data_IF_237068261157
#
_entry.id   IF_237068261157
#
_cell.length_a   1.000
_cell.length_b   1.000
_cell.length_c   1.000
_cell.angle_alpha   90.00
_cell.angle_beta   90.00
_cell.angle_gamma   90.00
#
_symmetry.space_group_name_H-M   'P 1'
#
loop_
_entity.id
_entity.type
_entity.pdbx_description
1 polymer ?
#
# COMPACT_ATOMS: atom_id res chain seq x y z
N UNK A 1 29.07 22.77 -42.35
CA UNK A 1 28.84 21.54 -42.16
C UNK A 1 28.12 21.73 -40.58
N UNK A 2 26.78 22.05 -40.77
CA UNK A 2 25.79 22.26 -39.62
C UNK A 2 24.96 21.43 -39.26
N UNK A 3 25.56 20.92 -37.96
CA UNK A 3 25.26 19.84 -36.68
C UNK A 3 23.31 20.39 -36.44
N UNK A 4 22.44 19.93 -37.17
CA UNK A 4 21.19 20.14 -36.88
C UNK A 4 20.82 19.43 -35.36
N UNK A 5 20.45 20.13 -34.00
CA UNK A 5 19.97 19.53 -32.94
C UNK A 5 18.44 19.45 -32.90
N UNK A 6 18.23 18.13 -33.12
CA UNK A 6 16.91 17.80 -33.14
C UNK A 6 16.26 17.73 -32.14
N UNK A 7 15.34 18.64 -31.86
CA UNK A 7 14.57 18.70 -30.64
C UNK A 7 13.77 17.16 -30.42
N UNK A 8 13.88 16.50 -29.58
CA UNK A 8 13.30 15.54 -29.28
C UNK A 8 11.79 16.25 -28.34
N UNK A 9 10.81 16.18 -29.21
CA UNK A 9 9.28 16.47 -28.67
C UNK A 9 9.01 15.25 -28.20
N UNK A 10 9.20 15.61 -26.65
CA UNK A 10 8.23 14.28 -26.39
C UNK A 10 6.95 14.13 -26.72
N UNK A 11 6.55 13.28 -27.15
CA UNK A 11 4.96 13.28 -27.56
C UNK A 11 3.86 13.03 -26.21
N UNK A 12 3.53 14.17 -25.48
CA UNK A 12 2.65 13.75 -24.21
C UNK A 12 1.68 12.70 -24.73
N UNK A 13 1.54 11.69 -24.84
CA UNK A 13 0.54 10.44 -25.20
C UNK A 13 -0.71 11.20 -24.50
N UNK A 14 -2.15 11.18 -25.57
CA UNK A 14 -3.35 11.49 -24.73
C UNK A 14 -3.71 11.29 -24.05
N UNK A 15 -4.10 11.39 -22.42
CA UNK A 15 -4.18 10.60 -21.45
C UNK A 15 -5.93 9.74 -21.86
N UNK A 16 -5.97 8.49 -21.57
CA UNK A 16 -7.22 7.96 -21.97
C UNK A 16 -7.71 7.57 -20.60
N UNK A 17 -8.89 7.87 -20.52
CA UNK A 17 -9.66 8.26 -19.55
C UNK A 17 -10.14 7.34 -18.78
N UNK A 18 -10.51 5.94 -19.94
CA UNK A 18 -10.52 4.37 -19.70
C UNK A 18 -9.42 3.36 -19.12
N UNK A 19 -8.29 3.47 -19.21
CA UNK A 19 -7.25 2.85 -19.12
C UNK A 19 -7.24 1.82 -17.53
N UNK A 20 -7.17 0.47 -18.36
CA UNK A 20 -7.81 -0.74 -17.49
C UNK A 20 -6.96 -0.49 -16.11
N UNK A 21 -6.07 -0.22 -16.24
CA UNK A 21 -5.36 0.17 -14.60
C UNK A 21 -5.54 1.01 -13.80
N UNK A 22 -6.51 1.71 -13.60
CA UNK A 22 -6.62 3.04 -12.81
C UNK A 22 -7.95 2.37 -12.36
N UNK A 23 -8.99 1.86 -12.98
CA UNK A 23 -10.20 0.62 -12.37
C UNK A 23 -9.49 -0.54 -11.32
N UNK A 24 -8.45 -1.28 -11.47
CA UNK A 24 -7.79 -1.71 -11.12
C UNK A 24 -7.07 -1.50 -9.97
N UNK A 25 -6.28 -0.40 -9.96
CA UNK A 25 -5.62 0.08 -8.39
C UNK A 25 -6.85 0.14 -7.81
N UNK A 26 -8.12 1.58 -8.15
CA UNK A 26 -8.84 1.85 -7.17
C UNK A 26 -9.64 -0.07 -6.54
N UNK A 27 -9.69 -0.79 -7.70
CA UNK A 27 -10.49 -2.11 -6.80
C UNK A 27 -9.58 -3.01 -5.66
N UNK A 28 -8.22 -3.01 -5.98
CA UNK A 28 -7.24 -3.37 -5.10
C UNK A 28 -6.78 -2.33 -3.87
N UNK A 29 -7.21 -1.02 -3.57
CA UNK A 29 -7.73 -0.54 -2.27
C UNK A 29 -8.30 -0.29 -2.01
N UNK A 30 -9.79 -0.65 -2.86
CA UNK A 30 -10.89 -0.86 -1.98
C UNK A 30 -10.96 -2.28 -0.80
N UNK A 31 -10.47 -3.11 -1.22
CA UNK A 31 -10.41 -4.25 -0.52
C UNK A 31 -9.24 -4.20 0.86
N UNK A 32 -8.53 -3.06 0.15
CA UNK A 32 -7.08 -2.79 1.52
C UNK A 32 -7.89 -1.86 2.42
N UNK A 33 -8.53 -0.90 1.88
CA UNK A 33 -9.93 -0.03 2.92
C UNK A 33 -11.17 -1.35 3.36
N UNK A 34 -11.48 -2.29 3.21
CA UNK A 34 -11.99 -3.30 4.17
C UNK A 34 -11.19 -3.72 5.16
N UNK A 35 -10.01 -3.88 4.90
CA UNK A 35 -9.29 -4.87 5.50
C UNK A 35 -8.74 -3.54 6.88
N UNK A 36 -8.91 -2.52 6.75
CA UNK A 36 -8.22 -1.33 7.57
C UNK A 36 -9.98 -0.97 8.19
N UNK A 37 -10.83 -0.98 7.91
CA UNK A 37 -11.71 -0.90 8.82
C UNK A 37 -12.17 -2.40 9.89
N UNK A 38 -11.68 -3.56 9.52
CA UNK A 38 -11.33 -4.41 10.72
C UNK A 38 -10.64 -3.89 11.39
N UNK A 39 -9.09 -3.75 11.17
CA UNK A 39 -8.23 -3.34 12.18
C UNK A 39 -9.08 -1.92 12.83
N UNK A 40 -9.82 -1.18 12.34
CA UNK A 40 -10.44 -0.24 13.43
C UNK A 40 -11.62 -1.13 14.63
N UNK A 41 -12.04 -1.74 14.18
CA UNK A 41 -13.20 -2.61 14.88
C UNK A 41 -12.43 -3.65 15.28
N UNK A 42 -10.80 -4.09 15.64
CA UNK A 42 -9.63 -5.31 16.06
C UNK A 42 -9.14 -3.72 17.51
N UNK A 43 -8.85 -2.46 17.45
CA UNK A 43 -8.53 -1.49 18.29
C UNK A 43 -9.39 -1.13 19.01
N UNK A 44 -10.99 -0.85 18.70
CA UNK A 44 -12.13 -0.84 19.43
C UNK A 44 -12.22 -1.74 20.18
N UNK A 45 -12.06 -3.12 19.77
CA UNK A 45 -12.45 -4.22 20.62
C UNK A 45 -11.38 -4.07 22.20
N UNK A 46 -9.77 -4.15 21.44
CA UNK A 46 -8.38 -4.35 22.15
C UNK A 46 -8.55 -3.02 23.25
N UNK A 47 -9.43 -1.93 22.66
CA UNK A 47 -9.14 -0.84 23.63
C UNK A 47 -10.27 -0.84 24.74
N UNK A 48 -11.41 -2.17 24.57
CA UNK A 48 -12.46 -2.19 25.76
C UNK A 48 -11.90 -3.16 26.63
N UNK A 49 -12.97 -4.23 27.04
CA UNK A 49 -12.42 -5.21 28.08
C UNK A 49 -11.88 -6.31 27.31
N UNK A 50 -12.09 -6.76 26.12
CA UNK A 50 -11.76 -8.40 25.08
C UNK A 50 -11.20 -8.96 26.05
N UNK A 51 -10.93 -10.28 25.88
CA UNK A 51 -9.82 -11.31 26.06
C UNK A 51 -8.49 -11.33 25.33
N UNK A 52 -7.85 -11.58 25.71
CA UNK A 52 -6.34 -12.11 24.81
C UNK A 52 -6.69 -12.75 23.74
N UNK A 53 -7.24 -14.18 23.83
CA UNK A 53 -7.16 -14.96 23.57
C UNK A 53 -8.41 -14.77 21.54
N UNK A 54 -9.08 -14.28 22.05
CA UNK A 54 -10.30 -14.03 20.79
C UNK A 54 -8.93 -12.68 20.25
N UNK A 55 -8.93 -11.52 20.61
CA UNK A 55 -7.78 -10.85 19.99
C UNK A 55 -6.52 -11.27 18.89
N UNK A 56 -5.88 -12.29 19.74
CA UNK A 56 -5.31 -12.58 18.99
C UNK A 56 -5.56 -13.75 17.86
N UNK A 57 -6.80 -14.45 17.72
CA UNK A 57 -7.28 -15.23 16.66
C UNK A 57 -7.70 -14.29 15.49
N UNK A 58 -8.29 -13.43 15.58
CA UNK A 58 -9.08 -12.32 15.21
C UNK A 58 -7.66 -11.52 14.68
N UNK A 59 -6.60 -11.50 15.01
CA UNK A 59 -5.31 -10.66 14.14
C UNK A 59 -5.03 -11.91 13.24
N UNK A 60 -4.36 -12.62 13.78
CA UNK A 60 -3.95 -14.64 13.10
C UNK A 60 -5.39 -14.08 11.65
N UNK A 61 -6.72 -14.40 12.10
CA UNK A 61 -7.24 -14.55 11.41
C UNK A 61 -7.32 -13.79 10.03
N UNK A 62 -6.73 -12.06 10.10
CA UNK A 62 -6.72 -10.85 9.26
C UNK A 62 -5.52 -11.37 8.83
N UNK A 63 -4.75 -11.27 9.28
CA UNK A 63 -2.95 -11.62 8.45
C UNK A 63 -3.14 -12.94 7.39
N UNK A 64 -4.12 -14.30 7.74
CA UNK A 64 -4.31 -14.74 7.04
C UNK A 64 -4.69 -14.74 5.60
N UNK A 65 -5.73 -13.96 5.69
CA UNK A 65 -6.97 -13.84 4.59
C UNK A 65 -6.51 -12.23 4.66
N UNK A 66 -6.30 -11.36 4.51
CA UNK A 66 -6.38 -9.70 4.47
C UNK A 66 -5.09 -9.97 3.33
N UNK A 67 -5.75 -9.07 2.09
CA UNK A 67 -4.28 -8.06 0.92
C UNK A 67 -3.46 -7.36 1.51
N UNK A 68 -3.77 -6.61 2.89
CA UNK A 68 -2.97 -5.91 3.47
C UNK A 68 -1.90 -6.36 4.27
N UNK A 69 -1.99 -7.74 4.85
CA UNK A 69 -0.98 -8.28 5.82
C UNK A 69 -0.25 -9.20 4.73
N UNK A 70 -0.91 -9.92 3.67
CA UNK A 70 -0.31 -10.44 2.85
C UNK A 70 0.88 -9.75 1.91
N UNK A 71 0.29 -8.60 1.84
CA UNK A 71 1.11 -7.67 1.22
C UNK A 71 2.41 -7.40 1.67
N UNK A 72 2.19 -7.28 3.60
CA UNK A 72 3.61 -6.97 4.08
C UNK A 72 4.92 -8.30 3.93
N UNK A 73 4.33 -9.05 3.42
CA UNK A 73 5.34 -10.70 3.62
C UNK A 73 5.78 -10.32 2.00
N UNK A 74 5.25 -9.59 1.32
CA UNK A 74 5.83 -9.36 -0.03
C UNK A 74 6.11 -7.84 -0.14
N UNK A 75 5.83 -6.94 0.77
CA UNK A 75 6.67 -5.21 0.60
C UNK A 75 8.17 -4.96 0.61
N UNK A 76 8.98 -6.41 1.05
CA UNK A 76 10.42 -6.78 0.26
C UNK A 76 10.31 -6.89 -1.00
N UNK A 77 9.60 -8.05 -1.36
CA UNK A 77 9.72 -8.80 -2.43
C UNK A 77 8.64 -9.20 -3.63
N UNK A 78 7.61 -8.26 -3.64
CA UNK A 78 6.03 -8.14 -4.39
C UNK A 78 5.50 -6.83 -4.75
N UNK A 79 5.53 -7.00 -6.15
CA UNK A 79 4.04 -7.25 -7.01
C UNK A 79 4.35 -8.31 -7.58
N UNK A 80 3.73 -9.50 -6.87
CA UNK A 80 3.70 -10.88 -7.46
C UNK A 80 2.69 -11.20 -7.24
N UNK A 81 1.22 -10.55 -6.90
CA UNK A 81 0.23 -11.48 -7.33
C UNK A 81 -0.65 -11.16 -8.51
N UNK A 82 -0.20 -10.13 -9.14
CA UNK A 82 -0.46 -10.44 -10.79
C UNK A 82 0.55 -11.44 -11.54
N UNK A 83 0.96 -12.74 -10.69
CA UNK A 83 1.93 -13.75 -11.75
C UNK A 83 1.30 -14.45 -12.36
N UNK A 84 0.13 -14.16 -13.01
CA UNK A 84 -0.64 -14.94 -14.45
C UNK A 84 -0.49 -13.01 -15.66
N UNK A 85 0.03 -12.44 -15.00
CA UNK A 85 -0.23 -11.13 -15.80
C UNK A 85 1.00 -9.84 -15.81
N UNK A 86 1.27 -9.41 -14.74
CA UNK A 86 2.32 -8.73 -13.81
C UNK A 86 3.16 -8.76 -13.20
N UNK A 87 4.75 -9.11 -13.15
CA UNK A 87 5.61 -9.54 -12.28
C UNK A 87 6.34 -7.81 -12.31
N UNK A 88 6.48 -7.45 -10.67
CA UNK A 88 7.50 -6.73 -9.90
C UNK A 88 7.01 -5.18 -9.97
N UNK A 89 5.85 -4.57 -9.90
CA UNK A 89 5.05 -3.11 -9.74
C UNK A 89 5.97 -2.25 -9.02
N UNK A 90 6.70 -2.67 -7.85
CA UNK A 90 7.34 -2.05 -6.85
C UNK A 90 9.28 -1.12 -7.07
N UNK A 91 9.57 -2.19 -8.35
CA UNK A 91 10.49 -2.63 -9.00
C UNK A 91 9.96 -1.64 -10.30
N UNK A 92 8.95 -1.83 -11.26
CA UNK A 92 8.86 -1.65 -11.88
C UNK A 92 7.67 -0.60 -12.23
N UNK A 93 6.55 -0.29 -11.57
CA UNK A 93 5.28 0.60 -11.40
C UNK A 93 6.04 2.03 -11.24
N UNK A 94 6.82 2.59 -10.12
CA UNK A 94 6.97 3.48 -9.60
C UNK A 94 8.11 3.91 -10.40
N UNK A 95 9.16 3.34 -10.69
CA UNK A 95 10.04 3.30 -11.90
C UNK A 95 9.74 4.15 -12.79
N UNK A 96 8.73 3.28 -14.13
CA UNK A 96 8.19 3.62 -14.63
C UNK A 96 7.12 4.92 -14.83
N UNK A 97 6.49 5.07 -13.84
CA UNK A 97 6.07 6.37 -13.13
C UNK A 97 6.60 7.38 -12.99
N UNK A 98 8.33 7.17 -12.92
CA UNK A 98 8.96 8.32 -12.08
C UNK A 98 9.25 8.65 -13.84
N UNK A 99 9.82 8.09 -15.15
CA UNK A 99 10.02 8.08 -16.09
C UNK A 99 8.97 8.71 -17.28
N UNK A 100 7.88 8.83 -16.95
CA UNK A 100 6.59 8.51 -17.02
C UNK A 100 6.25 10.70 -17.28
N UNK A 101 6.54 10.63 -15.36
CA UNK A 101 5.95 11.94 -14.91
C UNK A 101 7.15 12.28 -14.14
N UNK A 102 8.49 12.83 -14.76
CA UNK A 102 9.59 13.15 -13.56
C UNK A 102 9.17 13.98 -12.92
N UNK A 103 8.37 14.77 -12.75
CA UNK A 103 7.63 16.25 -11.98
C UNK A 103 7.12 15.63 -10.86
N UNK A 104 7.02 14.26 -10.77
CA UNK A 104 5.92 13.78 -10.09
C UNK A 104 6.59 12.92 -8.82
N UNK A 105 8.33 12.83 -9.16
CA UNK A 105 9.68 12.20 -8.44
C UNK A 105 9.26 12.53 -6.60
N UNK A 106 9.08 13.22 -6.40
CA UNK A 106 9.51 13.62 -5.15
C UNK A 106 7.94 12.43 -3.94
N UNK A 107 6.47 12.74 -5.05
CA UNK A 107 5.44 11.96 -4.32
C UNK A 107 6.05 10.48 -4.29
N UNK A 108 6.42 10.33 -5.46
CA UNK A 108 6.89 8.96 -5.48
C UNK A 108 7.83 8.40 -4.60
N UNK A 109 8.55 9.32 -4.37
CA UNK A 109 9.53 8.99 -2.78
C UNK A 109 9.25 9.17 -1.68
N UNK A 110 7.69 9.65 -1.21
CA UNK A 110 6.96 9.74 -0.70
C UNK A 110 6.23 7.84 -0.86
N UNK A 111 5.65 7.66 -1.43
CA UNK A 111 5.43 6.45 -1.74
C UNK A 111 5.91 5.50 -0.75
N UNK A 112 6.73 5.29 -1.44
CA UNK A 112 7.97 4.03 -1.23
C UNK A 112 8.59 4.50 0.20
N UNK A 113 8.45 5.73 0.96
CA UNK A 113 8.51 5.72 2.38
C UNK A 113 7.56 5.19 3.81
N UNK A 114 6.00 5.17 2.62
CA UNK A 114 5.36 5.07 3.30
C UNK A 114 5.38 3.60 3.48
N UNK A 115 5.36 3.19 2.27
CA UNK A 115 5.33 1.45 2.10
C UNK A 115 6.22 0.88 3.16
N UNK A 116 7.24 1.37 4.18
CA UNK A 116 8.46 1.10 4.83
C UNK A 116 7.58 0.84 6.31
N UNK A 117 7.00 2.85 6.36
CA UNK A 117 6.39 2.54 7.55
C UNK A 117 5.18 1.63 7.54
N UNK A 118 4.29 1.65 6.46
CA UNK A 118 3.38 0.16 6.76
C UNK A 118 3.82 -1.48 7.04
N UNK A 119 4.71 -1.49 6.67
CA UNK A 119 5.47 -2.30 6.70
C UNK A 119 5.69 -2.95 8.36
N UNK A 120 6.38 -1.52 9.17
CA UNK A 120 6.95 -1.88 10.18
C UNK A 120 5.44 -2.18 11.13
N UNK A 121 4.96 -1.23 10.63
CA UNK A 121 3.44 -1.33 11.82
C UNK A 121 2.47 -2.58 11.81
N UNK A 122 2.64 -3.43 10.80
CA UNK A 122 1.86 -4.55 10.59
C UNK A 122 3.13 -5.87 11.01
N UNK A 123 4.14 -5.03 11.04
CA UNK A 123 5.22 -6.32 12.45
C UNK A 123 4.99 -5.89 14.12
N UNK A 124 4.75 -4.87 13.93
CA UNK A 124 4.45 -4.19 15.25
C UNK A 124 2.90 -4.65 16.00
N UNK A 125 1.89 -4.70 14.93
CA UNK A 125 0.82 -5.29 15.26
C UNK A 125 0.93 -6.91 15.68
N UNK A 126 1.77 -7.95 14.80
CA UNK A 126 1.59 -9.24 15.12
C UNK A 126 2.20 -9.45 16.28
N UNK A 127 3.45 -8.92 16.77
CA UNK A 127 4.39 -8.64 17.86
C UNK A 127 3.72 -8.33 18.93
N UNK A 128 2.71 -7.42 19.10
CA UNK A 128 1.77 -7.19 20.31
C UNK A 128 0.95 -7.85 20.29
N UNK A 129 -0.12 -8.04 18.89
CA UNK A 129 -0.79 -9.40 19.96
C UNK A 129 -0.38 -10.65 19.79
N UNK A 130 0.75 -11.33 19.68
CA UNK A 130 1.81 -12.15 20.28
C UNK A 130 1.82 -12.11 21.69
N UNK A 131 1.91 -10.79 22.12
CA UNK A 131 2.25 -10.88 23.69
C UNK A 131 1.38 -10.20 24.72
N UNK A 132 -0.52 -10.23 23.97
CA UNK A 132 -1.64 -10.14 24.27
C UNK A 132 -1.66 -10.86 25.96
N UNK A 133 -1.32 -10.76 26.77
CA UNK A 133 -1.83 -11.87 27.79
C UNK A 133 -2.83 -10.78 29.13
N UNK A 134 -3.86 -12.03 29.50
CA UNK A 134 -5.07 -11.28 30.18
C UNK A 134 -4.63 -10.74 32.01
N UNK A 135 -3.13 -10.99 32.24
CA UNK A 135 -2.48 -10.71 33.25
C UNK A 135 -1.84 -9.22 33.33
N UNK A 136 -2.52 -8.25 33.70
CA UNK A 136 -2.76 -6.62 33.73
C UNK A 136 -1.43 -6.11 33.73
N UNK A 137 -0.39 -6.38 32.44
CA UNK A 137 0.41 -5.16 31.78
C UNK A 137 -0.30 -5.05 30.35
N UNK A 138 -1.02 -4.25 30.61
CA UNK A 138 -1.72 -3.19 29.84
C UNK A 138 -1.02 -3.17 28.48
N UNK A 139 0.07 -2.63 28.77
CA UNK A 139 1.45 -2.57 27.87
C UNK A 139 1.08 -2.42 26.33
N UNK A 140 1.29 -4.02 26.31
CA UNK A 140 1.07 -4.57 24.40
C UNK A 140 0.02 -4.39 24.33
N UNK A 141 -1.24 -4.45 24.98
CA UNK A 141 -2.82 -3.82 24.66
C UNK A 141 -2.89 -2.47 23.87
N UNK A 142 -1.76 -1.52 24.85
CA UNK A 142 -2.00 0.09 24.34
C UNK A 142 -0.98 -0.03 23.00
N UNK A 143 -0.07 -0.86 22.81
CA UNK A 143 0.67 -0.44 21.74
C UNK A 143 0.09 -1.14 20.31
N UNK A 144 -0.35 -2.56 20.78
CA UNK A 144 -1.51 -3.24 19.25
C UNK A 144 -2.84 -2.15 18.92
N UNK A 145 -3.38 -1.30 19.92
CA UNK A 145 -4.30 -0.47 19.81
C UNK A 145 -4.13 0.73 18.62
N UNK A 146 -2.98 1.13 19.31
CA UNK A 146 -2.12 2.12 18.85
C UNK A 146 -1.30 2.42 17.15
N UNK A 147 -0.97 0.87 16.97
CA UNK A 147 -0.85 0.23 15.84
C UNK A 147 -1.52 -0.03 14.95
N UNK A 148 -2.66 -0.24 15.17
CA UNK A 148 -3.74 -0.42 14.66
C UNK A 148 -4.36 0.75 13.78
N UNK A 149 -4.25 1.49 14.71
CA UNK A 149 -5.03 3.02 14.74
C UNK A 149 -4.23 3.52 13.63
N UNK A 150 -2.99 3.63 14.14
CA UNK A 150 -2.00 4.35 13.26
C UNK A 150 -1.93 3.69 11.79
N UNK A 151 -1.71 2.39 11.67
CA UNK A 151 -1.96 1.90 10.56
C UNK A 151 -3.05 1.82 9.75
N UNK A 152 -4.18 2.36 10.03
CA UNK A 152 -5.41 2.62 9.24
C UNK A 152 -5.04 3.91 9.02
N UNK A 153 -5.04 4.88 10.13
CA UNK A 153 -4.89 6.28 9.07
C UNK A 153 -3.65 6.40 8.46
N UNK A 154 -2.41 5.65 8.61
CA UNK A 154 -1.21 6.49 7.62
C UNK A 154 -2.07 5.77 6.23
N UNK A 155 -2.33 4.28 5.97
CA UNK A 155 -2.39 3.80 4.99
C UNK A 155 -3.62 4.21 3.94
N UNK A 156 -4.64 4.66 4.84
CA UNK A 156 -5.87 5.57 3.83
C UNK A 156 -4.98 6.91 3.66
N UNK A 157 -4.65 7.96 4.04
CA UNK A 157 -4.10 9.38 3.20
C UNK A 157 -3.09 8.46 2.35
N UNK A 158 -2.46 7.20 2.58
CA UNK A 158 -1.37 6.79 1.14
C UNK A 158 -1.95 6.46 0.19
N UNK A 159 -3.12 5.58 0.46
CA UNK A 159 -3.94 4.89 -0.85
C UNK A 159 -4.82 6.53 -1.77
N UNK A 160 -4.87 7.38 -0.92
CA UNK A 160 -5.73 8.96 -1.39
C UNK A 160 -4.39 9.50 -1.99
N UNK A 161 -3.07 9.81 -1.53
CA UNK A 161 -2.27 10.30 -2.30
C UNK A 161 -1.63 9.32 -3.68
N UNK A 162 -1.57 8.00 -3.38
CA UNK A 162 -0.79 7.19 -4.61
C UNK A 162 -2.34 7.14 -5.50
N UNK A 163 -3.07 7.51 -5.29
CA UNK A 163 -4.55 7.27 -6.59
C UNK A 163 -4.49 8.41 -7.35
N UNK A 164 -4.14 9.51 -6.32
CA UNK A 164 -3.93 11.12 -7.18
C UNK A 164 -3.14 11.20 -8.40
N UNK A 165 -1.74 10.04 -7.40
CA UNK A 165 -0.48 10.74 -8.46
C UNK A 165 -0.24 9.92 -9.24
N UNK A 166 -0.48 8.43 -8.80
CA UNK A 166 -0.78 7.67 -10.32
C UNK A 166 -1.93 7.81 -10.96
N UNK A 167 -2.99 7.82 -10.96
CA UNK A 167 -3.69 8.07 -11.97
C UNK A 167 -3.63 8.31 -13.07
N UNK A 168 -3.10 9.82 -13.26
CA UNK A 168 -3.19 10.55 -13.91
C UNK A 168 -2.07 9.93 -15.36
N UNK A 169 -0.64 9.43 -14.56
CA UNK A 169 0.51 8.81 -14.97
C UNK A 169 -0.11 8.00 -15.92
N UNK A 170 -1.36 6.76 -15.03
CA UNK A 170 -1.35 5.87 -15.92
C UNK A 170 -2.39 5.90 -17.16
N UNK A 171 -3.04 6.67 -17.19
CA UNK A 171 -3.78 7.29 -18.14
C UNK A 171 -2.93 7.89 -19.33
N UNK A 172 -1.87 8.07 -19.32
CA UNK A 172 -0.88 8.43 -20.31
C UNK A 172 -0.46 7.14 -20.99
N UNK A 173 -0.25 5.75 -20.53
CA UNK A 173 0.40 4.67 -20.89
C UNK A 173 -0.93 4.50 -21.82
N UNK A 174 -0.26 3.85 -23.21
CA UNK A 174 -0.73 3.10 -23.95
C UNK A 174 -1.10 1.34 -24.41
N UNK A 175 0.35 1.19 -23.28
CA UNK A 175 0.99 -0.35 -23.24
C UNK A 175 1.56 0.22 -21.89
N UNK A 176 2.05 -1.45 -21.20
CA UNK A 176 2.91 -1.21 -19.87
C UNK A 176 4.08 -0.88 -20.66
N UNK A 177 4.65 0.40 -20.21
CA UNK A 177 5.86 0.72 -20.21
C UNK A 177 7.27 -0.05 -19.99
N UNK A 178 7.43 -1.11 -20.92
CA UNK A 178 8.52 -1.38 -21.40
C UNK A 178 9.81 -0.72 -21.46
N UNK A 179 10.88 -1.40 -20.80
CA UNK A 179 12.29 -0.71 -20.67
C UNK A 179 12.60 -1.37 -22.04
#
# INVERSE_FOLDING_TARGET
MTIEEGAVTLMLSTPNPTHPLVPELLRVHDLVREDLRTCRDLADAAAGSAQAAPLREAVDELAGRSLLFQLRTRCLGYCRLVHDHHRGEDLVLLPAARRSAPERAAVLDRLQRDHRVVSDLLDEIETEAWRLDDSASGAARTRLVDALRTLSDHLLEHLDVEERALAPVLQTWESWPHQ
#
